data_IF_036808120810
#
_entry.id   IF_036808120810
#
_cell.length_a   1.000
_cell.length_b   1.000
_cell.length_c   1.000
_cell.angle_alpha   90.00
_cell.angle_beta   90.00
_cell.angle_gamma   90.00
#
_symmetry.space_group_name_H-M   'P 1'
#
loop_
_entity.id
_entity.type
_entity.pdbx_description
1 polymer ?
#
# COMPACT_ATOMS: atom_id res chain seq x y z
N UNK A 1 3.36 -14.53 -2.59
CA UNK A 1 3.86 -13.67 -2.72
C UNK A 1 3.60 -13.54 -0.93
N UNK A 2 4.14 -12.99 -0.27
CA UNK A 2 4.41 -12.64 1.48
C UNK A 2 4.75 -11.05 1.75
N UNK A 3 3.63 -10.95 2.61
CA UNK A 3 3.58 -9.72 3.19
C UNK A 3 3.60 -9.65 4.52
N UNK A 4 3.99 -8.46 5.20
CA UNK A 4 3.92 -8.49 6.78
C UNK A 4 3.20 -6.85 6.69
N UNK A 5 2.26 -6.45 7.21
CA UNK A 5 1.79 -5.14 7.67
C UNK A 5 0.92 -5.10 8.79
N UNK A 6 1.27 -3.88 9.38
CA UNK A 6 1.30 -3.07 10.56
C UNK A 6 -0.39 -2.60 10.17
N UNK A 7 -1.70 -2.73 11.13
CA UNK A 7 -2.73 -2.42 11.16
C UNK A 7 -3.11 -1.99 11.97
N UNK A 8 -3.91 -0.91 12.07
CA UNK A 8 -4.88 -0.35 13.63
C UNK A 8 -5.76 -0.88 14.03
N UNK A 9 -5.78 -2.23 14.40
CA UNK A 9 -6.98 -3.42 14.82
C UNK A 9 -7.86 -2.89 15.93
N UNK A 10 -7.89 -1.19 16.32
CA UNK A 10 -8.80 -0.69 16.79
C UNK A 10 -9.99 -0.24 16.23
N UNK A 11 -9.43 0.13 14.77
CA UNK A 11 -10.30 0.75 14.16
C UNK A 11 -10.72 -0.21 12.74
N UNK A 12 -10.23 -0.99 12.69
CA UNK A 12 -10.45 -1.82 11.65
C UNK A 12 -9.55 -3.40 12.22
N UNK A 13 -10.85 -4.31 12.85
CA UNK A 13 -10.51 -5.11 13.34
C UNK A 13 -9.61 -6.69 12.38
N UNK A 14 -8.62 -7.21 12.56
CA UNK A 14 -8.45 -8.01 11.80
C UNK A 14 -7.81 -9.21 12.58
N UNK A 15 -8.64 -10.69 11.81
CA UNK A 15 -8.76 -12.06 13.00
C UNK A 15 -7.94 -12.95 11.83
N UNK A 16 -6.97 -14.10 12.33
CA UNK A 16 -6.62 -15.22 11.77
C UNK A 16 -7.79 -15.95 11.01
N UNK A 17 -7.28 -16.24 9.74
CA UNK A 17 -8.39 -16.43 8.54
C UNK A 17 -9.49 -14.95 7.84
N UNK A 18 -9.35 -14.10 8.19
CA UNK A 18 -10.10 -12.93 7.53
C UNK A 18 -9.29 -12.93 6.10
N UNK A 19 -10.16 -13.55 5.16
CA UNK A 19 -9.83 -12.94 3.79
C UNK A 19 -9.98 -11.50 3.45
N UNK A 20 -8.92 -11.00 2.63
CA UNK A 20 -8.87 -9.77 2.71
C UNK A 20 -8.74 -9.30 0.75
N UNK A 21 -8.48 -8.53 0.43
CA UNK A 21 -8.72 -7.77 -0.87
C UNK A 21 -7.46 -6.32 -0.67
N UNK A 22 -6.39 -6.47 -0.88
CA UNK A 22 -5.59 -5.27 -0.80
C UNK A 22 -5.04 -4.74 -2.20
N UNK A 23 -5.62 -3.38 -2.52
CA UNK A 23 -4.97 -2.32 -3.52
C UNK A 23 -3.85 -2.03 -2.56
N UNK A 24 -2.56 -1.61 -3.75
CA UNK A 24 -1.58 -0.14 -3.61
C UNK A 24 -1.61 0.90 -4.90
N UNK A 25 -2.00 1.92 -4.53
CA UNK A 25 -2.28 3.17 -5.48
C UNK A 25 -1.44 3.72 -5.16
N UNK A 26 -1.09 4.71 -6.53
CA UNK A 26 -0.24 5.94 -6.30
C UNK A 26 -1.10 7.55 -6.44
N UNK A 27 -2.20 7.08 -6.35
CA UNK A 27 -3.44 8.14 -6.38
C UNK A 27 -4.88 7.82 -5.86
N UNK A 28 -5.51 8.27 -5.75
CA UNK A 28 -6.89 8.09 -5.12
C UNK A 28 -8.18 8.61 -6.28
N UNK A 29 -7.63 8.85 -7.44
CA UNK A 29 -8.71 9.36 -7.95
C UNK A 29 -9.28 8.52 -9.62
N UNK A 30 -9.79 8.31 -9.36
CA UNK A 30 -10.23 7.14 -10.50
C UNK A 30 -10.16 7.20 -11.94
N UNK A 31 -9.45 8.41 -12.47
CA UNK A 31 -9.12 8.62 -14.27
C UNK A 31 -7.54 8.66 -13.72
N UNK A 32 -7.02 8.81 -12.68
CA UNK A 32 -5.56 8.14 -12.69
C UNK A 32 -4.74 9.46 -12.66
N UNK A 33 -5.65 10.28 -12.71
CA UNK A 33 -4.71 11.80 -12.49
C UNK A 33 -3.77 12.39 -11.38
N UNK A 34 -2.34 12.16 -10.98
CA UNK A 34 -1.44 12.35 -10.00
C UNK A 34 -2.01 13.00 -8.51
N UNK A 35 -1.56 12.14 -7.68
CA UNK A 35 -2.19 12.86 -6.62
C UNK A 35 -1.41 14.33 -5.89
N UNK A 36 -2.06 15.14 -5.41
CA UNK A 36 -1.45 16.45 -5.49
C UNK A 36 -0.73 16.93 -3.73
N UNK A 37 -1.66 15.63 -3.56
CA UNK A 37 -0.60 15.83 -1.62
C UNK A 37 -1.25 16.64 -0.58
N UNK A 38 -2.63 17.07 -1.34
CA UNK A 38 -3.55 17.81 -0.40
C UNK A 38 -4.54 17.02 -0.10
N UNK A 39 -5.49 16.51 1.33
CA UNK A 39 -6.21 16.15 1.41
C UNK A 39 -7.14 16.66 0.76
N UNK A 40 -7.59 16.33 -0.05
CA UNK A 40 -9.22 17.49 -0.45
C UNK A 40 -10.34 16.37 0.07
N UNK A 41 -11.53 17.12 0.45
CA UNK A 41 -12.47 16.14 0.77
C UNK A 41 -12.89 16.67 -0.85
N UNK A 42 -12.90 16.03 -1.23
CA UNK A 42 -13.49 15.88 -2.49
C UNK A 42 -15.06 15.14 -2.75
N UNK A 43 -15.72 16.64 -2.99
CA UNK A 43 -17.46 16.38 -3.00
C UNK A 43 -18.13 15.10 -4.26
N UNK A 44 -17.06 14.45 -4.65
CA UNK A 44 -17.39 13.22 -5.75
C UNK A 44 -16.51 11.96 -5.14
N UNK A 45 -17.18 11.17 -5.80
CA UNK A 45 -16.73 9.34 -5.77
C UNK A 45 -14.76 9.00 -5.84
N UNK A 46 -14.20 8.63 -5.10
CA UNK A 46 -13.06 8.29 -5.26
C UNK A 46 -12.53 6.84 -5.33
N UNK A 47 -11.11 6.44 -5.02
CA UNK A 47 -10.75 4.66 -5.14
C UNK A 47 -11.25 4.43 -3.43
N UNK A 48 -11.35 5.55 -2.75
CA UNK A 48 -11.13 4.94 -1.01
C UNK A 48 -12.40 4.54 -0.95
N UNK A 49 -13.32 5.52 -1.72
CA UNK A 49 -14.91 4.54 -1.08
C UNK A 49 -15.27 3.37 -1.05
N UNK A 50 -14.72 2.33 -2.39
CA UNK A 50 -14.73 1.63 -2.51
C UNK A 50 -13.65 0.35 -1.57
N UNK A 51 -13.34 1.07 -0.71
CA UNK A 51 -12.69 0.26 0.51
C UNK A 51 -13.01 0.68 1.96
N UNK A 52 -12.75 -0.47 2.66
CA UNK A 52 -12.74 -0.03 4.11
C UNK A 52 -12.28 0.78 4.71
N UNK A 53 -10.91 0.36 4.88
CA UNK A 53 -9.36 0.92 5.38
C UNK A 53 -8.72 1.46 4.47
N UNK A 54 -8.12 2.42 4.36
CA UNK A 54 -6.99 3.29 3.75
C UNK A 54 -6.06 4.00 4.30
N UNK A 55 -4.91 3.88 3.99
CA UNK A 55 -3.86 4.19 4.80
C UNK A 55 -3.14 5.35 3.34
N UNK A 56 -2.66 6.34 3.79
CA UNK A 56 -1.96 7.34 3.21
C UNK A 56 -0.14 6.70 3.84
N UNK A 57 0.68 6.44 3.27
CA UNK A 57 1.85 6.45 3.58
C UNK A 57 3.27 6.86 2.00
N UNK A 58 4.42 6.36 2.43
CA UNK A 58 5.51 6.48 1.43
C UNK A 58 6.61 5.32 1.35
N UNK A 59 6.84 4.89 0.21
CA UNK A 59 7.88 3.95 0.12
C UNK A 59 9.11 4.31 0.52
N UNK A 60 9.59 3.99 1.55
CA UNK A 60 11.33 4.83 2.20
C UNK A 60 12.16 4.12 1.76
N UNK A 61 11.99 2.25 1.52
CA UNK A 61 13.18 1.68 1.08
C UNK A 61 12.82 0.80 -0.23
N UNK A 62 13.45 0.74 -1.15
CA UNK A 62 13.84 -0.60 -1.39
C UNK A 62 15.35 -0.88 -1.57
N UNK A 63 15.03 -2.42 -0.57
CA UNK A 63 16.24 -2.92 -0.50
C UNK A 63 16.83 -3.54 -1.48
N UNK A 64 18.18 -2.63 -1.94
CA UNK A 64 19.00 -3.22 -2.85
C UNK A 64 19.53 -4.52 -3.41
N UNK A 65 19.36 -4.87 -5.05
CA UNK A 65 19.56 -5.95 -4.90
C UNK A 65 21.00 -6.20 -5.22
N UNK A 66 21.65 -6.52 -4.45
CA UNK A 66 23.09 -6.89 -4.54
C UNK A 66 23.21 -8.92 -4.56
N UNK A 67 22.67 -9.04 -5.82
CA UNK A 67 23.10 -10.33 -6.03
C UNK A 67 23.38 -11.34 -5.01
N UNK A 68 21.80 -12.49 -5.15
CA UNK A 68 21.90 -13.93 -4.79
C UNK A 68 20.50 -14.59 -5.06
N UNK A 69 20.44 -15.53 -4.93
CA UNK A 69 19.09 -16.68 -5.37
C UNK A 69 17.97 -15.74 -4.99
N UNK A 70 16.86 -16.30 -5.28
CA UNK A 70 15.15 -16.65 -4.67
C UNK A 70 15.33 -16.49 -3.29
N UNK A 71 14.42 -15.54 -2.11
CA UNK A 71 13.45 -14.28 -2.78
C UNK A 71 13.76 -12.89 -2.96
N UNK A 72 13.57 -12.45 -3.40
CA UNK A 72 14.09 -11.46 -3.88
C UNK A 72 13.53 -10.28 -2.51
N UNK A 73 14.17 -9.25 -2.79
CA UNK A 73 14.20 -8.78 -1.57
C UNK A 73 12.85 -7.80 -1.48
N UNK A 74 12.72 -7.35 -0.03
CA UNK A 74 10.86 -6.76 0.55
C UNK A 74 11.13 -5.34 -0.26
N UNK A 75 10.28 -4.89 -1.06
CA UNK A 75 9.82 -3.46 -0.77
C UNK A 75 9.09 -2.92 0.67
N UNK A 76 9.61 -1.81 1.01
CA UNK A 76 9.35 -1.36 2.15
C UNK A 76 8.29 -0.15 2.07
N UNK A 77 7.48 -0.15 2.90
CA UNK A 77 6.82 1.12 2.76
C UNK A 77 5.90 1.52 4.73
N UNK A 78 6.11 2.84 4.83
CA UNK A 78 5.94 3.26 6.03
C UNK A 78 4.38 4.15 5.88
N UNK A 79 3.37 4.22 6.75
CA UNK A 79 2.09 4.26 7.04
C UNK A 79 1.97 5.39 8.08
N UNK A 80 2.85 6.92 8.27
CA UNK A 80 2.59 7.07 9.72
C UNK A 80 3.46 6.55 10.83
N UNK A 81 4.44 5.73 10.50
CA UNK A 81 4.80 4.54 11.48
C UNK A 81 3.76 3.18 11.57
N UNK A 82 3.49 2.85 10.99
CA UNK A 82 3.04 1.55 10.20
C UNK A 82 3.49 1.39 9.37
N UNK A 83 4.15 0.33 9.50
CA UNK A 83 5.27 -0.61 8.51
C UNK A 83 4.50 -1.42 7.68
N UNK A 84 5.03 -1.78 6.62
CA UNK A 84 5.12 -2.71 5.64
C UNK A 84 5.81 -3.40 5.18
N UNK A 85 6.22 -4.54 4.48
CA UNK A 85 7.24 -5.39 3.80
C UNK A 85 6.47 -5.88 2.87
N UNK A 86 6.73 -5.82 1.52
CA UNK A 86 5.80 -6.73 0.74
C UNK A 86 7.16 -7.79 -0.61
N UNK A 87 6.78 -8.63 -0.16
CA UNK A 87 7.94 -9.58 -1.09
C UNK A 87 6.92 -10.31 -2.19
N UNK A 88 6.89 -10.21 -3.31
CA UNK A 88 6.42 -11.15 -4.77
C UNK A 88 7.50 -10.80 -5.81
N UNK A 89 6.86 -10.83 -7.17
CA UNK A 89 7.62 -11.27 -8.25
C UNK A 89 7.50 -9.40 -8.67
N UNK A 90 8.93 -8.95 -9.25
CA UNK A 90 9.65 -7.80 -9.56
C UNK A 90 8.33 -6.95 -10.12
N UNK A 91 7.58 -7.21 -10.99
CA UNK A 91 6.24 -6.51 -11.82
C UNK A 91 5.76 -5.47 -11.03
N UNK A 92 5.24 -5.71 -9.38
CA UNK A 92 4.94 -4.73 -8.74
C UNK A 92 5.68 -3.77 -8.45
N UNK A 93 7.13 -3.69 -8.26
CA UNK A 93 8.20 -2.61 -7.67
C UNK A 93 8.17 -1.98 -8.99
N UNK A 94 7.65 -2.25 -10.47
CA UNK A 94 8.12 -1.62 -11.22
C UNK A 94 6.74 0.07 -11.15
N UNK A 95 6.22 0.37 -10.57
CA UNK A 95 5.42 0.66 -10.24
C UNK A 95 5.56 1.76 -9.11
N UNK A 96 6.02 1.37 -8.07
CA UNK A 96 6.42 1.70 -6.63
C UNK A 96 7.94 2.43 -7.38
N UNK A 97 8.31 3.87 -7.08
CA UNK A 97 9.21 4.64 -7.14
C UNK A 97 9.36 4.98 -5.58
N UNK A 98 10.29 4.93 -5.21
CA UNK A 98 10.74 6.13 -3.93
C UNK A 98 10.41 7.04 -3.52
N UNK A 99 10.29 6.90 -2.54
CA UNK A 99 9.39 8.52 -1.67
C UNK A 99 8.26 9.17 -2.58
N UNK A 100 7.49 8.29 -3.39
CA UNK A 100 6.61 8.20 -3.85
C UNK A 100 5.36 8.52 -2.51
N UNK A 101 4.18 8.91 -2.80
CA UNK A 101 2.95 8.63 -2.19
C UNK A 101 2.69 7.19 -2.17
N UNK A 102 1.83 6.90 -1.23
CA UNK A 102 1.09 5.94 -1.64
C UNK A 102 0.14 5.46 -0.86
N UNK A 103 -1.36 5.01 -1.77
CA UNK A 103 -2.17 4.62 -0.84
C UNK A 103 -2.47 3.01 -0.44
N UNK A 104 -2.38 2.51 0.58
CA UNK A 104 -2.97 1.20 0.84
C UNK A 104 -4.38 1.05 1.08
N UNK A 105 -5.33 0.57 0.04
CA UNK A 105 -6.34 0.31 0.47
C UNK A 105 -6.95 -1.40 0.72
N UNK A 106 -7.95 -1.58 1.78
CA UNK A 106 -8.82 -2.96 2.36
C UNK A 106 -9.87 -3.04 2.07
N UNK A 107 -10.36 -3.87 1.70
CA UNK A 107 -11.83 -4.54 2.06
C UNK A 107 -11.54 -6.10 2.35
N UNK A 108 -12.29 -6.15 3.13
CA UNK A 108 -12.74 -7.75 3.59
C UNK A 108 -13.65 -8.41 2.66
N UNK A 109 -13.36 -9.70 2.64
CA UNK A 109 -14.21 -10.57 1.81
C UNK A 109 -14.97 -11.39 2.82
#
# INVERSE_FOLDING_TARGET
MYMQLDVAIEVYPMHVHDKFKMVLASTLNLDGTPDTGYFTQAGGETLADRFEYVMQGKLYRIANYVKPPPPPPPVLASFGGLLMALRGEPSFAKTLHLDNRIFLLIHKV
#
